data_IF_487511887151
#
_entry.id   IF_487511887151
#
_cell.length_a   1.000
_cell.length_b   1.000
_cell.length_c   1.000
_cell.angle_alpha   90.00
_cell.angle_beta   90.00
_cell.angle_gamma   90.00
#
_symmetry.space_group_name_H-M   'P 1'
#
loop_
_entity.id
_entity.type
_entity.pdbx_description
1 polymer ?
#
# COMPACT_ATOMS: atom_id res chain seq x y z
N UNK A 1 16.97 14.65 -1.75
CA UNK A 1 16.21 14.08 -2.64
C UNK A 1 15.56 15.06 -3.97
N UNK A 2 15.23 14.73 -4.70
CA UNK A 2 15.07 16.39 -5.58
C UNK A 2 13.28 15.95 -5.88
N UNK A 3 12.78 17.14 -5.93
CA UNK A 3 10.82 16.91 -6.00
C UNK A 3 10.28 16.11 -7.05
N UNK A 4 11.25 15.48 -8.12
CA UNK A 4 10.89 14.55 -8.80
C UNK A 4 10.87 12.72 -8.27
N UNK A 5 11.45 12.70 -7.26
CA UNK A 5 11.73 11.56 -6.58
C UNK A 5 10.08 11.09 -5.70
N UNK A 6 9.82 12.54 -5.24
CA UNK A 6 9.00 12.39 -4.25
C UNK A 6 7.18 12.39 -4.34
N UNK A 7 7.57 12.83 -5.96
CA UNK A 7 6.09 12.76 -6.87
C UNK A 7 5.66 11.22 -6.96
N UNK A 8 5.85 9.75 -7.37
CA UNK A 8 5.30 8.46 -7.33
C UNK A 8 5.01 8.16 -5.90
N UNK A 9 5.70 8.73 -4.96
CA UNK A 9 5.14 8.54 -4.12
C UNK A 9 3.69 8.91 -2.79
N UNK A 10 4.03 10.06 -3.67
CA UNK A 10 2.61 10.73 -3.01
C UNK A 10 1.48 10.37 -3.91
N UNK A 11 1.59 10.19 -5.12
CA UNK A 11 0.77 9.88 -6.40
C UNK A 11 0.67 8.01 -5.40
N UNK A 12 1.21 7.40 -5.41
CA UNK A 12 1.03 5.64 -4.62
C UNK A 12 0.28 5.99 -3.11
N UNK A 13 0.50 6.85 -2.55
CA UNK A 13 0.24 7.01 -1.15
C UNK A 13 -1.52 7.81 -1.76
N UNK A 14 -1.76 8.56 -2.51
CA UNK A 14 -2.89 9.43 -2.60
C UNK A 14 -3.87 8.41 -3.28
N UNK A 15 -3.76 7.34 -4.20
CA UNK A 15 -4.70 6.57 -4.45
C UNK A 15 -4.74 5.22 -3.96
N UNK A 16 -3.93 4.76 -3.15
CA UNK A 16 -3.86 4.08 -2.58
C UNK A 16 -4.94 4.05 -1.01
N UNK A 17 -4.78 5.46 -0.76
CA UNK A 17 -6.17 5.62 0.42
C UNK A 17 -6.99 6.16 -0.09
N UNK A 18 -7.49 7.06 -1.06
CA UNK A 18 -8.47 7.50 -1.78
C UNK A 18 -9.47 6.54 -2.21
N UNK A 19 -8.94 5.76 -3.33
CA UNK A 19 -9.38 4.56 -4.46
C UNK A 19 -10.46 3.36 -3.07
N UNK A 20 -11.61 3.76 -3.49
CA UNK A 20 -12.48 2.26 -2.72
C UNK A 20 -11.99 1.24 -3.18
N UNK A 21 -11.33 0.48 -2.35
CA UNK A 21 -10.62 -0.87 -2.34
C UNK A 21 -10.81 -1.58 -0.53
N UNK A 22 -10.19 -2.94 -1.10
CA UNK A 22 -9.96 -3.96 -0.02
C UNK A 22 -10.52 -3.02 2.00
N UNK A 23 -9.41 -2.27 1.62
CA UNK A 23 -9.13 -1.72 2.94
C UNK A 23 -9.71 -0.63 3.48
N UNK A 24 -10.72 0.33 2.36
CA UNK A 24 -11.11 1.11 2.73
C UNK A 24 -12.64 0.56 2.72
N UNK A 25 -13.37 -0.51 1.95
CA UNK A 25 -14.27 -1.17 2.46
C UNK A 25 -14.46 -1.88 3.47
N UNK A 26 -13.26 -2.38 4.50
CA UNK A 26 -13.50 -3.14 5.44
C UNK A 26 -13.51 -2.03 6.59
N UNK A 27 -12.36 -0.73 6.16
CA UNK A 27 -12.60 -0.20 7.42
C UNK A 27 -14.08 0.19 7.79
N UNK A 28 -14.60 0.95 6.67
CA UNK A 28 -16.38 1.49 6.36
C UNK A 28 -17.14 0.40 6.86
N UNK A 29 -16.71 -0.87 6.42
CA UNK A 29 -18.04 -1.84 7.65
C UNK A 29 -17.79 -2.18 8.77
N UNK A 30 -16.36 -2.22 9.28
CA UNK A 30 -15.89 -2.45 10.73
C UNK A 30 -16.68 -0.79 11.00
N UNK A 31 -15.99 0.40 10.77
CA UNK A 31 -17.03 1.24 11.66
C UNK A 31 -18.29 1.00 11.47
N UNK A 32 -19.34 1.03 10.49
CA UNK A 32 -20.33 0.66 10.25
C UNK A 32 -21.23 -0.70 11.69
N UNK A 33 -20.55 -1.58 11.61
CA UNK A 33 -20.67 -2.44 12.23
C UNK A 33 -20.54 -2.28 14.05
N UNK A 34 -19.01 -2.13 13.99
CA UNK A 34 -18.66 -2.00 15.47
C UNK A 34 -18.34 -0.38 16.34
N UNK A 35 -18.39 0.25 15.03
CA UNK A 35 -18.46 1.82 15.52
C UNK A 35 -16.60 2.18 15.83
N UNK A 36 -16.33 3.56 15.52
CA UNK A 36 -15.59 4.14 15.46
C UNK A 36 -14.28 3.50 16.40
N UNK A 37 -14.63 3.94 17.66
CA UNK A 37 -13.65 3.72 18.37
C UNK A 37 -12.80 1.98 18.59
N UNK A 38 -14.38 0.94 18.58
CA UNK A 38 -13.67 -0.30 18.28
C UNK A 38 -13.03 -0.44 16.97
N UNK A 39 -13.19 0.18 15.42
CA UNK A 39 -12.65 0.42 14.87
C UNK A 39 -10.90 0.87 14.57
N UNK A 40 -10.74 1.72 15.58
CA UNK A 40 -9.56 2.28 15.45
C UNK A 40 -8.23 1.28 15.39
N UNK A 41 -8.20 0.31 15.97
CA UNK A 41 -6.87 -0.97 16.01
C UNK A 41 -6.84 -1.33 14.73
N UNK A 42 -7.81 -1.39 13.73
CA UNK A 42 -7.75 -1.95 12.21
C UNK A 42 -7.22 -0.91 11.78
N UNK A 43 -7.84 0.46 11.86
CA UNK A 43 -7.60 1.90 11.09
C UNK A 43 -5.62 1.79 11.32
N UNK A 44 -5.45 1.92 12.63
CA UNK A 44 -3.87 1.92 13.05
C UNK A 44 -2.98 0.72 12.29
N UNK A 45 -3.73 -0.35 11.95
CA UNK A 45 -3.13 -1.29 11.37
C UNK A 45 -2.91 -0.64 9.44
N UNK A 46 -4.09 -0.44 9.01
CA UNK A 46 -3.70 -0.27 7.84
C UNK A 46 -2.98 0.50 7.65
N UNK A 47 -2.71 1.81 8.77
CA UNK A 47 -2.47 3.07 8.39
C UNK A 47 -0.53 2.86 8.63
N UNK A 48 -0.20 2.30 9.55
CA UNK A 48 1.19 1.27 9.75
C UNK A 48 1.45 0.34 8.08
N UNK A 49 0.94 -0.32 7.65
CA UNK A 49 1.24 -1.19 7.18
C UNK A 49 1.39 -0.37 5.51
N UNK A 50 0.34 0.56 5.48
CA UNK A 50 0.57 1.54 4.39
C UNK A 50 2.02 2.16 4.43
N UNK A 51 2.22 2.94 5.67
CA UNK A 51 3.06 3.90 5.87
C UNK A 51 4.30 2.68 5.73
N UNK A 52 5.06 1.43 6.21
CA UNK A 52 5.66 0.59 5.82
C UNK A 52 6.24 0.54 4.63
N UNK A 53 5.10 -0.02 3.70
CA UNK A 53 5.52 -0.29 2.20
C UNK A 53 5.39 1.60 1.75
N UNK A 54 5.01 2.32 1.85
CA UNK A 54 5.50 4.18 1.41
C UNK A 54 7.34 4.04 2.15
N UNK A 55 7.42 3.87 3.24
CA UNK A 55 8.59 4.21 3.70
C UNK A 55 10.00 2.71 2.58
N UNK A 56 9.43 1.62 2.72
CA UNK A 56 10.51 0.70 1.90
C UNK A 56 10.31 1.13 0.61
N UNK A 57 9.64 1.44 0.02
CA UNK A 57 9.36 2.40 -1.73
C UNK A 57 10.32 3.44 -1.56
N UNK A 58 10.57 4.41 -0.62
CA UNK A 58 11.09 5.49 -0.33
C UNK A 58 12.72 5.25 0.10
N UNK A 59 12.78 4.12 0.54
CA UNK A 59 14.61 3.49 0.77
C UNK A 59 15.28 2.73 -0.20
N UNK A 60 13.93 3.00 -1.68
CA UNK A 60 15.05 2.12 -3.02
C UNK A 60 14.56 0.89 -3.77
N UNK A 61 13.64 0.49 -3.17
CA UNK A 61 13.06 -1.11 -3.36
C UNK A 61 12.77 -1.36 -4.69
N UNK A 62 12.67 -0.37 -5.74
CA UNK A 62 12.96 0.04 -6.86
C UNK A 62 14.51 -0.11 -7.23
N UNK A 63 15.23 -0.11 -7.17
CA UNK A 63 16.61 0.16 -7.52
C UNK A 63 17.07 -1.61 -7.15
N UNK A 64 16.19 -2.07 -6.17
CA UNK A 64 16.70 -4.07 -6.00
C UNK A 64 15.76 -4.66 -7.25
N UNK A 65 14.51 -4.43 -7.61
CA UNK A 65 13.90 -4.33 -8.60
C UNK A 65 14.18 -4.59 -10.19
N UNK A 66 14.60 -3.53 -10.53
CA UNK A 66 16.07 -3.37 -11.57
C UNK A 66 17.17 -4.24 -11.49
N UNK A 67 17.52 -4.59 -10.05
CA UNK A 67 19.00 -5.22 -9.83
C UNK A 67 18.72 -6.46 -10.56
N UNK A 68 17.33 -6.87 -10.04
CA UNK A 68 17.05 -8.44 -9.88
C UNK A 68 15.86 -8.67 -10.51
N UNK A 69 15.93 -8.83 -12.19
CA UNK A 69 14.54 -9.05 -12.85
C UNK A 69 13.76 -10.22 -13.11
N UNK A 70 14.33 -11.01 -12.19
CA UNK A 70 13.66 -12.54 -11.47
C UNK A 70 12.92 -12.17 -10.50
N UNK A 71 13.33 -11.47 -9.71
CA UNK A 71 12.36 -11.15 -8.57
C UNK A 71 11.05 -9.99 -9.18
N UNK A 72 11.41 -9.06 -10.05
CA UNK A 72 10.08 -8.46 -10.79
C UNK A 72 9.19 -9.48 -11.31
N UNK A 73 10.06 -10.31 -11.94
CA UNK A 73 9.11 -11.30 -12.74
C UNK A 73 8.39 -12.20 -11.81
N UNK A 74 8.57 -12.74 -10.81
CA UNK A 74 7.93 -13.72 -9.71
C UNK A 74 6.93 -12.78 -8.96
N UNK A 75 7.26 -11.60 -8.72
CA UNK A 75 6.24 -10.65 -8.19
C UNK A 75 5.22 -10.42 -9.47
N UNK A 76 5.38 -10.39 -10.74
CA UNK A 76 4.04 -10.13 -11.56
C UNK A 76 3.19 -11.23 -11.49
N UNK A 77 3.99 -12.49 -11.66
CA UNK A 77 3.36 -13.84 -11.71
C UNK A 77 2.39 -13.66 -10.26
N UNK A 78 3.04 -13.91 -9.41
CA UNK A 78 2.45 -14.05 -8.22
C UNK A 78 1.11 -12.67 -7.79
N UNK A 79 1.80 -11.86 -8.05
CA UNK A 79 0.52 -10.57 -7.96
C UNK A 79 -0.45 -10.97 -8.95
N UNK A 80 -0.35 -10.95 -10.38
CA UNK A 80 -1.35 -11.32 -11.06
C UNK A 80 -2.47 -12.88 -10.79
N UNK A 81 -1.66 -13.90 -10.10
CA UNK A 81 -2.21 -14.92 -9.59
C UNK A 81 -3.17 -14.56 -8.68
N UNK A 82 -2.50 -13.59 -7.32
CA UNK A 82 -3.89 -13.19 -6.82
C UNK A 82 -4.89 -12.61 -7.06
N UNK A 83 -4.62 -11.58 -8.18
CA UNK A 83 -5.95 -10.70 -8.55
C UNK A 83 -7.08 -11.39 -9.20
N UNK A 84 -6.50 -13.05 -10.04
CA UNK A 84 -7.17 -14.09 -10.84
C UNK A 84 -8.79 -14.56 -9.70
#
# INVERSE_FOLDING_TARGET
MSAHSIAPLALFVTIATLSPGGATTLATASGARFGFVQSTPLLAGIAVGLGTLAAAAAAGLAGILLAAPSLQTGMKVIGSAYLL
#
